data_IF_458899861117
#
_entry.id   IF_458899861117
#
_cell.length_a   1.000
_cell.length_b   1.000
_cell.length_c   1.000
_cell.angle_alpha   90.00
_cell.angle_beta   90.00
_cell.angle_gamma   90.00
#
_symmetry.space_group_name_H-M   'P 1'
#
loop_
_entity.id
_entity.type
_entity.pdbx_description
1 polymer ?
#
# COMPACT_ATOMS: atom_id res chain seq x y z
N UNK A 1 -51.11 37.45 -71.40
CA UNK A 1 -50.80 37.86 -70.20
C UNK A 1 -50.34 36.77 -68.61
N UNK A 2 -48.65 36.10 -69.29
CA UNK A 2 -48.65 35.08 -68.25
C UNK A 2 -48.10 36.13 -67.12
N UNK A 3 -48.68 35.41 -65.77
CA UNK A 3 -47.95 35.87 -64.76
C UNK A 3 -46.93 35.10 -64.20
N UNK A 4 -45.82 35.52 -63.74
CA UNK A 4 -44.55 34.23 -63.61
C UNK A 4 -44.72 34.32 -62.06
N UNK A 5 -44.82 33.53 -61.39
CA UNK A 5 -44.84 33.27 -59.86
C UNK A 5 -43.15 32.78 -59.65
N UNK A 6 -42.36 33.88 -58.90
CA UNK A 6 -40.92 34.03 -58.49
C UNK A 6 -41.32 32.85 -57.33
N UNK A 7 -40.74 31.72 -56.56
CA UNK A 7 -40.50 30.88 -55.71
C UNK A 7 -39.27 31.19 -55.00
N UNK A 8 -38.84 32.04 -53.69
CA UNK A 8 -38.39 32.21 -53.31
C UNK A 8 -37.83 30.97 -52.14
N UNK A 9 -36.68 30.20 -52.98
CA UNK A 9 -35.86 29.05 -51.60
C UNK A 9 -35.27 29.66 -51.06
N UNK A 10 -35.47 29.56 -49.61
CA UNK A 10 -35.14 29.70 -48.39
C UNK A 10 -34.03 28.83 -47.83
N UNK A 11 -32.50 28.83 -47.89
CA UNK A 11 -31.27 27.98 -47.51
C UNK A 11 -31.50 28.74 -46.36
N UNK A 12 -31.71 27.14 -45.79
CA UNK A 12 -31.55 26.98 -44.14
C UNK A 12 -30.02 26.68 -43.81
N UNK A 13 -29.24 27.92 -43.65
CA UNK A 13 -27.64 27.04 -43.30
C UNK A 13 -27.98 26.81 -41.74
N UNK A 14 -28.09 25.26 -41.30
CA UNK A 14 -27.69 24.79 -39.79
C UNK A 14 -26.27 25.15 -39.72
N UNK A 15 -26.14 26.34 -39.03
CA UNK A 15 -24.58 26.13 -37.66
C UNK A 15 -24.94 25.46 -37.20
N UNK A 16 -23.67 24.17 -37.34
CA UNK A 16 -23.62 23.43 -36.30
C UNK A 16 -22.56 23.95 -35.78
N UNK A 17 -22.75 24.34 -34.18
CA UNK A 17 -22.40 24.63 -33.36
C UNK A 17 -21.61 23.29 -32.87
N UNK A 18 -19.90 23.29 -32.84
CA UNK A 18 -18.96 22.54 -32.35
C UNK A 18 -18.71 23.05 -30.84
N UNK A 19 -20.00 22.71 -30.20
CA UNK A 19 -19.42 22.50 -28.57
C UNK A 19 -19.30 21.08 -28.04
N UNK A 20 -19.00 19.96 -29.32
CA UNK A 20 -18.92 18.63 -28.28
C UNK A 20 -17.17 17.92 -28.38
N UNK A 21 -16.49 19.42 -28.63
CA UNK A 21 -14.81 18.39 -28.75
C UNK A 21 -13.97 18.50 -27.40
N UNK A 22 -14.45 19.34 -26.33
CA UNK A 22 -14.33 19.53 -24.70
C UNK A 22 -14.66 17.84 -24.08
N UNK A 23 -15.94 17.65 -24.15
CA UNK A 23 -16.43 16.69 -23.59
C UNK A 23 -15.88 14.83 -24.10
N UNK A 24 -15.29 15.49 -25.22
CA UNK A 24 -15.11 13.76 -25.80
C UNK A 24 -13.63 13.82 -25.54
N UNK A 25 -12.83 14.94 -25.03
CA UNK A 25 -11.17 14.89 -24.83
C UNK A 25 -10.98 14.56 -23.59
N UNK A 26 -12.44 14.70 -22.23
CA UNK A 26 -12.64 14.40 -21.14
C UNK A 26 -12.88 12.96 -20.57
N UNK A 27 -13.61 12.26 -21.65
CA UNK A 27 -13.75 11.05 -21.82
C UNK A 27 -12.57 10.32 -22.48
N UNK A 28 -11.98 10.66 -23.27
CA UNK A 28 -11.10 10.14 -23.68
C UNK A 28 -9.67 9.91 -22.63
N UNK A 29 -9.33 11.10 -21.81
CA UNK A 29 -8.63 11.08 -20.65
C UNK A 29 -9.06 10.16 -19.60
N UNK A 30 -10.45 10.25 -19.27
CA UNK A 30 -10.81 9.14 -18.48
C UNK A 30 -10.84 7.68 -18.71
N UNK A 31 -10.27 7.14 -20.16
CA UNK A 31 -10.37 5.86 -20.70
C UNK A 31 -8.87 5.73 -20.49
N UNK A 32 -7.85 6.91 -20.67
CA UNK A 32 -6.41 6.50 -20.95
C UNK A 32 -5.86 6.26 -19.86
N UNK A 33 -6.06 6.51 -18.65
CA UNK A 33 -5.16 5.87 -17.32
C UNK A 33 -5.92 5.34 -16.35
N UNK A 34 -6.38 3.81 -15.65
CA UNK A 34 -7.35 3.62 -15.06
C UNK A 34 -6.31 4.56 -13.66
N UNK A 35 -7.38 5.11 -12.55
CA UNK A 35 -6.72 5.47 -11.65
C UNK A 35 -5.91 4.62 -11.20
N UNK A 36 -4.56 5.50 -10.25
CA UNK A 36 -3.16 4.62 -10.17
C UNK A 36 -3.59 3.59 -8.58
N UNK A 37 -3.22 2.18 -8.52
CA UNK A 37 -3.60 1.47 -7.60
C UNK A 37 -3.37 2.05 -6.43
N UNK A 38 -4.07 2.18 -5.28
CA UNK A 38 -4.26 3.01 -3.85
C UNK A 38 -3.85 2.12 -2.91
N UNK A 39 -3.06 0.63 -3.56
CA UNK A 39 -2.51 -0.23 -2.65
C UNK A 39 -1.35 -0.59 -3.48
N UNK A 40 -0.72 -1.04 -2.11
CA UNK A 40 1.08 -1.07 -1.93
C UNK A 40 1.37 -2.62 -1.47
N UNK A 41 1.62 -3.31 -1.99
CA UNK A 41 2.02 -4.86 -1.41
C UNK A 41 3.36 -4.77 -1.07
N UNK A 42 4.11 -5.42 0.03
CA UNK A 42 4.75 -4.87 1.13
C UNK A 42 5.43 -6.69 1.42
N UNK A 43 6.32 -6.97 2.31
CA UNK A 43 7.47 -7.56 2.17
C UNK A 43 8.07 -7.86 2.92
N UNK A 44 8.18 -8.65 4.19
CA UNK A 44 10.17 -8.72 4.94
C UNK A 44 10.29 -10.24 5.04
N UNK A 45 11.88 -10.52 4.72
CA UNK A 45 12.51 -11.55 5.12
C UNK A 45 12.55 -11.21 6.26
N UNK A 46 12.34 -12.73 7.39
CA UNK A 46 12.75 -12.17 8.94
C UNK A 46 13.65 -13.23 9.28
N UNK A 47 14.55 -12.69 10.09
CA UNK A 47 15.59 -13.50 10.91
C UNK A 47 16.47 -12.76 11.68
N UNK A 48 17.47 -13.83 12.15
CA UNK A 48 18.61 -13.21 13.60
C UNK A 48 19.00 -12.12 13.07
N UNK A 49 19.59 -12.28 11.99
CA UNK A 49 20.58 -11.50 11.37
C UNK A 49 20.18 -10.37 11.21
N UNK A 50 19.32 -9.78 11.39
CA UNK A 50 18.55 -8.48 10.97
C UNK A 50 18.33 -8.16 12.57
N UNK A 51 18.41 -9.18 13.52
CA UNK A 51 18.20 -7.98 15.24
C UNK A 51 19.24 -7.09 15.15
N UNK A 52 19.41 -6.27 16.03
CA UNK A 52 20.16 -5.68 16.51
C UNK A 52 20.42 -5.32 18.11
N UNK A 53 21.20 -6.28 18.89
CA UNK A 53 22.24 -6.79 18.01
C UNK A 53 21.91 -8.16 17.51
N UNK A 54 22.75 -8.74 16.25
CA UNK A 54 22.28 -9.93 15.34
C UNK A 54 22.51 -10.65 16.66
N UNK A 55 21.80 -11.97 16.36
CA UNK A 55 22.05 -13.21 17.25
C UNK A 55 21.71 -14.51 16.72
N UNK A 56 22.32 -15.41 17.43
CA UNK A 56 22.77 -17.13 16.31
C UNK A 56 21.35 -18.01 16.50
N UNK A 57 20.38 -16.90 16.96
CA UNK A 57 19.22 -18.08 16.39
C UNK A 57 18.90 -18.42 14.54
N UNK A 58 18.76 -19.90 14.77
CA UNK A 58 17.94 -20.27 13.15
C UNK A 58 16.38 -19.78 13.14
N UNK A 59 16.06 -19.25 13.68
CA UNK A 59 14.31 -19.04 13.65
C UNK A 59 14.26 -18.03 12.52
N UNK A 60 13.42 -18.82 11.15
CA UNK A 60 12.96 -17.78 10.43
C UNK A 60 11.46 -17.42 10.43
N UNK A 61 11.19 -16.34 9.68
CA UNK A 61 9.94 -15.95 9.43
C UNK A 61 9.65 -14.81 8.06
N UNK A 62 8.70 -14.60 7.67
CA UNK A 62 7.95 -13.86 6.26
C UNK A 62 6.54 -13.40 6.94
N UNK A 63 6.89 -11.59 6.12
CA UNK A 63 5.61 -10.08 6.49
C UNK A 63 5.19 -10.75 4.95
N UNK A 64 4.14 -10.41 4.78
CA UNK A 64 3.27 -9.55 3.84
C UNK A 64 2.33 -8.99 3.98
N UNK A 65 1.98 -7.65 3.17
CA UNK A 65 0.89 -7.21 3.46
C UNK A 65 0.92 -6.21 2.40
N UNK A 66 -0.66 -5.98 2.46
CA UNK A 66 -1.46 -4.99 1.52
C UNK A 66 -1.75 -3.49 2.47
N UNK A 67 -1.37 -2.41 2.08
CA UNK A 67 -0.98 -1.16 2.24
C UNK A 67 -2.09 -0.76 1.42
N UNK A 68 -3.09 -0.09 2.11
CA UNK A 68 -4.30 0.86 0.85
C UNK A 68 -3.92 2.68 1.46
N UNK A 69 -3.21 2.92 0.50
CA UNK A 69 -3.44 4.50 0.95
C UNK A 69 -4.56 5.15 0.42
N UNK A 70 -5.52 4.73 0.60
CA UNK A 70 -7.02 6.11 0.74
C UNK A 70 -7.28 5.53 2.18
N UNK A 71 -7.30 4.48 2.49
CA UNK A 71 -7.75 4.54 3.79
C UNK A 71 -7.00 4.02 5.25
N UNK A 72 -5.64 4.63 4.22
CA UNK A 72 -4.03 4.33 5.44
C UNK A 72 -4.34 2.78 6.29
N UNK A 73 -4.53 2.27 5.99
CA UNK A 73 -4.56 0.72 6.93
C UNK A 73 -3.87 -0.33 6.14
N UNK A 74 -3.36 -0.68 6.66
CA UNK A 74 -2.17 -1.91 6.60
C UNK A 74 -3.00 -3.15 7.05
N UNK A 75 -3.16 -4.36 6.14
CA UNK A 75 -3.66 -5.53 6.33
C UNK A 75 -1.78 -6.91 6.20
N UNK A 76 -1.73 -7.18 7.18
CA UNK A 76 -0.98 -8.10 6.97
C UNK A 76 -0.53 -9.72 7.88
N UNK A 77 -0.04 -10.59 6.69
CA UNK A 77 0.62 -11.79 7.76
C UNK A 77 1.38 -12.56 7.62
N UNK A 78 2.11 -12.65 8.96
CA UNK A 78 3.34 -12.96 9.31
C UNK A 78 3.51 -14.43 9.71
N UNK A 79 3.92 -15.19 9.15
CA UNK A 79 4.78 -16.51 9.12
C UNK A 79 6.06 -16.83 10.01
N UNK A 80 6.87 -17.86 10.51
CA UNK A 80 7.94 -18.11 11.34
C UNK A 80 7.66 -19.38 11.60
N UNK A 81 8.46 -19.59 11.46
CA UNK A 81 8.98 -21.48 12.30
C UNK A 81 10.13 -20.98 13.15
N UNK A 82 10.66 -21.87 13.95
CA UNK A 82 11.71 -22.25 15.66
C UNK A 82 11.65 -21.60 16.06
N UNK A 83 10.58 -20.96 17.00
CA UNK A 83 10.75 -19.84 17.92
C UNK A 83 9.02 -20.35 18.33
N UNK A 84 9.20 -20.16 20.19
CA UNK A 84 8.29 -20.06 20.55
C UNK A 84 7.89 -18.60 21.14
N UNK A 85 7.60 -17.47 20.82
CA UNK A 85 6.90 -16.34 21.09
C UNK A 85 6.25 -15.58 22.27
N UNK A 86 7.05 -14.93 22.64
CA UNK A 86 6.44 -14.35 23.94
C UNK A 86 5.62 -12.86 23.72
N UNK A 87 6.17 -12.44 22.71
CA UNK A 87 5.80 -10.76 22.20
C UNK A 87 6.29 -10.74 20.57
N UNK A 88 5.11 -10.12 19.92
CA UNK A 88 5.57 -9.55 18.29
C UNK A 88 4.82 -7.93 18.08
N UNK A 89 5.80 -7.38 17.49
CA UNK A 89 5.11 -5.84 16.85
C UNK A 89 5.57 -5.91 15.99
N UNK A 90 4.69 -4.54 15.47
CA UNK A 90 4.93 -3.60 14.34
C UNK A 90 6.16 -2.14 15.19
N UNK A 91 7.31 -2.28 14.71
CA UNK A 91 8.33 -1.25 15.46
C UNK A 91 8.55 0.40 14.00
N UNK A 92 8.96 1.40 14.65
CA UNK A 92 8.84 2.50 13.68
C UNK A 92 10.58 2.13 13.69
N UNK A 93 11.16 1.86 12.84
CA UNK A 93 12.56 1.87 12.75
C UNK A 93 13.59 1.79 11.35
N UNK A 94 14.65 2.70 10.90
CA UNK A 94 14.99 2.00 9.85
C UNK A 94 16.19 0.88 9.99
N UNK A 95 16.41 0.26 9.02
CA UNK A 95 17.07 -0.82 8.76
C UNK A 95 18.79 -0.77 9.64
N UNK A 96 18.78 -1.47 10.83
CA UNK A 96 19.93 -1.77 11.74
C UNK A 96 19.95 -0.63 12.45
N UNK A 97 18.57 -0.39 13.08
CA UNK A 97 18.47 0.57 14.10
C UNK A 97 16.78 -0.12 14.99
N UNK A 98 17.35 0.41 16.44
CA UNK A 98 15.95 -0.33 17.03
C UNK A 98 15.08 0.83 17.50
N UNK A 99 14.12 0.72 17.38
CA UNK A 99 12.57 1.80 17.22
C UNK A 99 11.66 1.69 18.62
N UNK A 100 10.56 2.21 18.92
CA UNK A 100 9.81 1.90 19.96
C UNK A 100 8.70 0.71 19.03
N UNK A 101 7.79 0.71 19.36
CA UNK A 101 7.02 -0.30 19.10
C UNK A 101 5.57 0.76 18.90
N UNK A 102 5.39 0.34 17.93
CA UNK A 102 3.72 1.21 17.53
C UNK A 102 2.68 0.18 17.24
N UNK A 103 2.50 -0.89 16.95
CA UNK A 103 1.61 -1.85 16.75
C UNK A 103 2.17 -3.38 17.36
N UNK A 104 1.29 -3.95 18.26
CA UNK A 104 1.63 -5.10 19.08
C UNK A 104 0.67 -5.82 18.04
N UNK A 105 1.19 -7.32 17.70
CA UNK A 105 0.21 -8.34 17.35
C UNK A 105 -0.79 -8.66 18.25
N UNK A 106 -2.10 -8.88 17.62
CA UNK A 106 -3.05 -8.84 18.67
C UNK A 106 -3.10 -10.78 18.88
N UNK A 107 -2.06 -11.63 18.40
CA UNK A 107 -2.31 -13.00 18.45
C UNK A 107 -0.74 -13.11 17.77
N UNK A 108 -0.29 -14.38 18.59
CA UNK A 108 0.94 -14.87 18.32
C UNK A 108 1.17 -16.06 18.02
N UNK A 109 -0.03 -16.88 17.53
CA UNK A 109 0.25 -18.23 16.55
C UNK A 109 0.45 -18.02 15.38
N UNK A 110 1.73 -18.19 14.90
CA UNK A 110 1.56 -18.18 13.35
C UNK A 110 0.43 -19.52 12.39
N UNK A 111 -0.31 -18.28 11.73
CA UNK A 111 -0.17 -17.24 10.83
C UNK A 111 -0.57 -16.25 11.78
N UNK A 112 0.60 -15.16 11.82
CA UNK A 112 -0.29 -14.01 12.76
C UNK A 112 -0.64 -12.61 11.75
N UNK A 113 -2.09 -12.60 11.28
CA UNK A 113 -2.84 -11.85 10.63
C UNK A 113 -3.39 -10.61 11.22
N UNK A 114 -3.67 -9.64 11.03
CA UNK A 114 -3.98 -8.47 11.94
C UNK A 114 -4.21 -7.31 10.73
N UNK A 115 -4.59 -6.18 11.27
CA UNK A 115 -4.88 -4.68 10.06
C UNK A 115 -3.82 -3.58 11.61
N UNK A 116 -3.47 -2.54 10.61
CA UNK A 116 -3.15 -1.39 11.34
C UNK A 116 -3.21 -0.27 10.58
N UNK A 117 -3.87 1.06 11.36
CA UNK A 117 -4.34 2.14 11.02
C UNK A 117 -3.10 3.01 10.94
N UNK A 118 -2.18 3.68 9.97
CA UNK A 118 -1.13 4.55 9.76
C UNK A 118 -1.86 5.98 10.13
N UNK A 119 -0.98 7.11 10.38
CA UNK A 119 -0.68 8.06 9.97
C UNK A 119 0.02 8.79 9.16
N UNK A 120 -0.61 10.03 8.55
CA UNK A 120 0.53 10.19 7.28
C UNK A 120 2.22 10.06 7.29
N UNK A 121 2.65 10.55 7.99
CA UNK A 121 3.82 10.56 8.99
C UNK A 121 4.26 9.09 9.15
N UNK A 122 3.41 8.03 9.68
CA UNK A 122 4.10 6.55 9.55
C UNK A 122 3.72 6.19 7.89
N UNK A 123 3.21 6.56 7.35
CA UNK A 123 3.14 6.09 5.62
C UNK A 123 3.76 6.25 5.26
N UNK A 124 4.64 7.40 5.40
CA UNK A 124 5.80 7.84 4.79
C UNK A 124 6.84 7.43 4.75
N UNK A 125 7.42 6.82 6.18
CA UNK A 125 7.98 5.87 7.02
C UNK A 125 8.03 4.57 6.13
N UNK A 126 6.84 3.73 6.84
CA UNK A 126 6.56 2.34 5.91
C UNK A 126 6.98 2.18 4.42
N UNK A 127 6.27 3.08 3.94
CA UNK A 127 6.53 3.33 2.48
C UNK A 127 8.10 3.51 1.68
N UNK A 128 8.80 3.82 2.67
CA UNK A 128 10.61 3.71 2.51
C UNK A 128 11.41 2.89 3.58
N UNK A 129 10.44 1.91 4.17
CA UNK A 129 11.48 0.75 4.63
C UNK A 129 11.87 1.30 6.20
N UNK A 130 11.02 2.17 6.90
CA UNK A 130 11.00 2.78 8.66
C UNK A 130 10.35 2.03 9.20
N UNK A 131 9.86 1.10 8.66
CA UNK A 131 9.04 -0.21 9.71
C UNK A 131 9.86 -1.46 10.03
N UNK A 132 9.88 -2.54 11.17
CA UNK A 132 9.72 -3.69 11.12
C UNK A 132 9.20 -4.52 11.77
N UNK A 133 9.06 -5.53 11.66
CA UNK A 133 8.38 -6.75 12.21
C UNK A 133 9.12 -7.67 13.28
N UNK A 134 8.60 -7.86 14.29
CA UNK A 134 9.51 -8.42 14.62
C UNK A 134 8.99 -9.82 16.23
N UNK A 135 9.59 -11.01 16.53
CA UNK A 135 9.40 -11.59 17.42
C UNK A 135 10.17 -11.84 18.83
N UNK A 136 9.89 -11.94 19.77
CA UNK A 136 10.95 -11.77 21.24
C UNK A 136 10.36 -13.24 21.82
N UNK A 137 11.16 -13.70 22.48
CA UNK A 137 10.97 -14.84 23.44
C UNK A 137 12.16 -14.58 24.49
N UNK A 138 11.57 -15.71 25.83
CA UNK A 138 12.63 -15.88 26.45
C UNK A 138 13.93 -15.81 26.71
N UNK A 139 14.85 -16.29 25.78
CA UNK A 139 16.34 -16.44 25.26
C UNK A 139 16.23 -14.89 24.99
N UNK A 140 15.81 -14.27 23.97
CA UNK A 140 16.15 -13.25 23.30
C UNK A 140 14.61 -12.05 23.92
N UNK A 141 14.76 -11.28 24.61
CA UNK A 141 14.22 -10.09 25.15
C UNK A 141 13.71 -8.58 24.14
N UNK A 142 15.21 -8.94 23.81
CA UNK A 142 15.34 -7.89 23.11
C UNK A 142 15.03 -7.91 21.73
N UNK A 143 14.32 -9.28 21.04
CA UNK A 143 14.41 -9.69 19.61
C UNK A 143 14.83 -10.93 18.85
N UNK A 144 14.20 -11.93 19.28
CA UNK A 144 14.84 -13.07 18.42
C UNK A 144 14.55 -12.71 16.66
N UNK A 145 14.32 -12.75 16.55
CA UNK A 145 13.84 -12.45 14.49
C UNK A 145 13.29 -10.65 14.42
N UNK A 146 14.19 -10.14 13.25
CA UNK A 146 13.05 -9.54 13.21
C UNK A 146 13.13 -9.35 10.85
N UNK A 147 12.19 -8.57 10.52
CA UNK A 147 12.36 -8.27 9.09
C UNK A 147 12.22 -6.88 8.69
N UNK A 148 12.89 -5.55 7.93
CA UNK A 148 12.52 -4.45 7.82
C UNK A 148 11.23 -4.75 6.30
N UNK A 149 10.75 -4.16 6.58
CA UNK A 149 9.31 -4.30 5.67
C UNK A 149 9.59 -3.18 4.29
N UNK A 150 9.20 -3.80 2.80
CA UNK A 150 9.71 -3.00 2.12
C UNK A 150 8.44 -3.50 0.95
N UNK A 151 8.83 -2.87 0.20
CA UNK A 151 7.43 -2.81 -1.09
C UNK A 151 8.25 -4.03 -2.07
N UNK A 152 7.48 -4.56 -2.23
CA UNK A 152 7.45 -5.59 -3.09
C UNK A 152 7.53 -5.14 -4.74
#
# INVERSE_FOLDING_TARGET
MLKKLITASLLATAALTFTGCKELLDEIILIGNPPASTKVNLTAVINSAQEVPANPSTATGTFTGVYDKATKVLTYTVTYQGLTPTAGHLHRGAPGTNGPVIYPFSSLASPVTGTATFTQADEDLLLNGGFYANFHTPAYPGGEIRGNIVKK
#
